data_IF_185694075248
#
_entry.id   IF_185694075248
#
_cell.length_a   1.000
_cell.length_b   1.000
_cell.length_c   1.000
_cell.angle_alpha   90.00
_cell.angle_beta   90.00
_cell.angle_gamma   90.00
#
_symmetry.space_group_name_H-M   'P 1'
#
loop_
_entity.id
_entity.type
_entity.pdbx_description
1 polymer ?
#
# COMPACT_ATOMS: atom_id res chain seq x y z
N UNK A 1 -27.33 8.39 -14.80
CA UNK A 1 -27.42 8.98 -13.33
C UNK A 1 -25.67 8.80 -12.85
N UNK A 2 -24.78 7.99 -13.07
CA UNK A 2 -24.15 7.29 -11.97
C UNK A 2 -23.01 8.04 -12.49
N UNK A 3 -22.77 9.06 -14.28
CA UNK A 3 -21.88 9.32 -14.96
C UNK A 3 -22.18 11.08 -14.94
N UNK A 4 -23.03 11.19 -14.48
CA UNK A 4 -23.20 12.93 -13.63
C UNK A 4 -22.18 13.33 -12.74
N UNK A 5 -22.66 11.99 -11.56
CA UNK A 5 -22.02 12.39 -10.70
C UNK A 5 -20.92 12.09 -10.45
N UNK A 6 -19.96 10.93 -11.03
CA UNK A 6 -18.90 11.07 -11.14
C UNK A 6 -18.19 12.25 -11.96
N UNK A 7 -19.16 12.78 -12.68
CA UNK A 7 -18.75 14.23 -12.85
C UNK A 7 -18.59 15.31 -12.50
N UNK A 8 -19.65 15.03 -11.63
CA UNK A 8 -19.69 16.23 -10.52
C UNK A 8 -18.63 16.67 -9.21
N UNK A 9 -18.58 14.90 -9.12
CA UNK A 9 -17.17 14.72 -8.00
C UNK A 9 -16.09 15.38 -8.64
N UNK A 10 -15.68 14.94 -9.72
CA UNK A 10 -14.41 15.30 -10.11
C UNK A 10 -14.36 16.90 -10.60
N UNK A 11 -15.17 17.61 -10.88
CA UNK A 11 -15.63 18.55 -11.21
C UNK A 11 -15.62 20.01 -9.79
N UNK A 12 -16.09 19.44 -8.57
CA UNK A 12 -15.63 19.78 -7.59
C UNK A 12 -14.44 19.64 -6.93
N UNK A 13 -13.49 18.67 -6.90
CA UNK A 13 -12.42 18.23 -6.46
C UNK A 13 -11.77 19.06 -7.38
N UNK A 14 -11.68 19.30 -8.54
CA UNK A 14 -10.94 19.94 -9.72
C UNK A 14 -11.19 21.64 -9.46
N UNK A 15 -12.03 22.15 -8.75
CA UNK A 15 -12.30 23.48 -8.59
C UNK A 15 -11.94 23.45 -7.30
N UNK A 16 -12.05 22.63 -6.39
CA UNK A 16 -11.07 23.08 -4.63
C UNK A 16 -9.44 22.81 -4.59
N UNK A 17 -9.13 22.12 -5.80
CA UNK A 17 -7.69 21.98 -5.67
C UNK A 17 -7.28 22.86 -6.71
N UNK A 18 -8.15 23.81 -7.27
CA UNK A 18 -7.81 25.14 -8.08
C UNK A 18 -7.68 26.60 -7.76
N UNK A 19 -8.73 26.65 -6.56
CA UNK A 19 -8.94 27.60 -5.82
C UNK A 19 -7.91 27.81 -4.55
N UNK A 20 -7.09 26.76 -4.20
CA UNK A 20 -6.02 26.86 -3.12
C UNK A 20 -4.57 26.81 -3.73
N UNK A 21 -4.17 27.17 -4.64
CA UNK A 21 -2.44 27.43 -4.73
C UNK A 21 -2.07 28.36 -3.79
N UNK A 22 -2.00 27.34 -2.90
CA UNK A 22 -0.92 28.06 -1.61
C UNK A 22 0.58 28.16 -2.16
N UNK A 23 1.16 29.20 -1.39
CA UNK A 23 2.49 29.57 -1.68
C UNK A 23 3.14 29.21 -1.28
N UNK A 24 2.93 28.21 -0.11
CA UNK A 24 3.68 27.20 1.56
C UNK A 24 3.47 26.45 1.93
N UNK A 25 4.47 25.29 2.19
CA UNK A 25 3.98 24.03 2.06
C UNK A 25 2.87 23.46 3.58
N UNK A 26 3.00 24.31 4.54
CA UNK A 26 1.95 23.80 5.73
C UNK A 26 0.44 24.14 4.94
N UNK A 27 0.14 25.22 4.18
CA UNK A 27 -0.89 25.16 3.58
C UNK A 27 -1.45 23.73 2.86
N UNK A 28 -0.42 23.65 1.83
CA UNK A 28 -0.44 22.45 0.66
C UNK A 28 -0.67 21.05 1.95
N UNK A 29 0.29 20.87 2.75
CA UNK A 29 -0.02 19.77 3.54
C UNK A 29 -1.84 19.69 4.38
N UNK A 30 -1.89 20.87 5.18
CA UNK A 30 -3.31 20.94 5.48
C UNK A 30 -4.44 20.70 4.60
N UNK A 31 -4.55 21.20 3.38
CA UNK A 31 -5.60 20.74 2.48
C UNK A 31 -5.27 19.11 1.73
N UNK A 32 -4.19 18.72 2.20
CA UNK A 32 -3.92 17.35 1.54
C UNK A 32 -4.38 16.41 2.74
N UNK A 33 -4.61 16.80 3.98
CA UNK A 33 -4.78 16.05 5.23
C UNK A 33 -6.50 16.16 5.39
N UNK A 34 -7.05 17.73 5.04
CA UNK A 34 -8.69 17.49 4.95
C UNK A 34 -9.18 17.43 3.73
N UNK A 35 -8.34 16.97 2.79
CA UNK A 35 -9.27 16.69 1.26
C UNK A 35 -10.22 14.83 1.63
N UNK A 36 -9.33 14.36 2.38
CA UNK A 36 -10.09 12.91 2.58
C UNK A 36 -11.73 13.17 3.61
N UNK A 37 -11.19 13.77 5.03
CA UNK A 37 -12.20 14.22 5.89
C UNK A 37 -13.33 15.25 4.82
N UNK A 38 -13.47 15.93 4.34
CA UNK A 38 -14.44 16.76 3.99
C UNK A 38 -14.65 16.08 2.91
N UNK A 39 -14.41 14.93 1.65
CA UNK A 39 -15.14 14.34 0.67
C UNK A 39 -15.75 13.06 1.70
N UNK A 40 -15.05 12.54 2.33
CA UNK A 40 -16.23 11.38 3.52
C UNK A 40 -17.55 12.43 4.16
N UNK A 41 -17.32 13.41 4.76
CA UNK A 41 -18.63 14.36 5.25
C UNK A 41 -19.35 14.76 3.61
N UNK A 42 -18.88 14.71 3.02
CA UNK A 42 -19.93 15.65 1.60
C UNK A 42 -20.69 14.40 1.28
N UNK A 43 -19.91 12.95 1.28
CA UNK A 43 -20.06 11.72 0.51
C UNK A 43 -21.60 11.44 1.55
N UNK A 44 -21.75 11.67 2.38
CA UNK A 44 -22.05 10.70 3.30
C UNK A 44 -23.58 11.69 3.25
N UNK A 45 -23.50 12.83 3.29
CA UNK A 45 -24.68 13.99 3.78
C UNK A 45 -25.39 13.49 1.70
N UNK A 46 -25.13 13.21 1.00
CA UNK A 46 -25.63 12.88 -0.28
C UNK A 46 -25.77 11.15 -0.20
N UNK A 47 -26.06 10.91 0.73
CA UNK A 47 -26.29 8.91 0.85
C UNK A 47 -25.52 8.19 0.26
N UNK A 48 -23.93 8.80 -0.22
CA UNK A 48 -23.33 7.42 -0.86
C UNK A 48 -21.68 7.29 -0.42
N UNK A 49 -21.49 5.84 -0.88
CA UNK A 49 -20.54 5.35 0.02
C UNK A 49 -19.33 6.39 0.73
N UNK A 50 -18.88 6.68 1.57
CA UNK A 50 -18.32 8.04 2.25
C UNK A 50 -16.12 7.60 1.71
N UNK A 51 -16.30 6.29 2.09
CA UNK A 51 -14.96 5.65 1.97
C UNK A 51 -14.83 5.63 0.24
N UNK A 52 -15.34 4.93 -0.48
CA UNK A 52 -15.17 5.22 -2.32
C UNK A 52 -15.01 6.48 -2.67
N UNK A 53 -15.67 7.24 -2.08
CA UNK A 53 -15.76 8.83 -2.52
C UNK A 53 -14.17 9.23 -2.11
N UNK A 54 -13.94 9.08 -0.93
CA UNK A 54 -12.50 9.43 -0.35
C UNK A 54 -11.24 8.69 -1.72
N UNK A 55 -11.16 7.39 -1.77
CA UNK A 55 -10.54 6.63 -2.78
C UNK A 55 -10.26 7.06 -4.03
N UNK A 56 -11.92 7.22 -4.39
CA UNK A 56 -11.78 7.73 -5.79
C UNK A 56 -10.57 9.65 -5.84
N UNK A 57 -11.51 9.88 -5.02
CA UNK A 57 -10.57 11.65 -4.66
C UNK A 57 -8.68 11.60 -4.63
N UNK A 58 -8.38 10.63 -3.85
CA UNK A 58 -6.75 10.04 -3.68
C UNK A 58 -6.27 9.55 -4.76
N UNK A 59 -7.01 8.71 -5.58
CA UNK A 59 -6.89 8.54 -6.97
C UNK A 59 -6.62 9.32 -7.96
N UNK A 60 -7.56 10.25 -8.36
CA UNK A 60 -7.71 11.52 -8.73
C UNK A 60 -6.32 12.37 -8.87
N UNK A 61 -6.38 12.66 -7.46
CA UNK A 61 -5.22 13.40 -6.94
C UNK A 61 -3.88 12.94 -7.01
N UNK A 62 -3.54 11.45 -6.98
CA UNK A 62 -2.39 10.70 -7.58
C UNK A 62 -1.95 10.79 -8.63
N UNK A 63 -3.03 10.83 -9.66
CA UNK A 63 -3.32 10.28 -11.22
C UNK A 63 -2.73 11.68 -11.90
N UNK A 64 -2.50 13.16 -11.17
CA UNK A 64 -1.92 14.01 -11.62
C UNK A 64 -0.41 14.06 -11.93
N UNK A 65 -0.18 14.52 -13.31
CA UNK A 65 0.79 14.74 -13.35
C UNK A 65 2.02 16.03 -12.82
N UNK A 66 2.43 15.91 -11.77
CA UNK A 66 3.80 17.31 -11.50
C UNK A 66 4.46 17.74 -12.49
N UNK A 67 4.43 18.74 -12.54
CA UNK A 67 5.51 19.20 -13.43
C UNK A 67 7.25 19.42 -12.01
N UNK A 68 8.24 18.61 -12.25
CA UNK A 68 8.91 18.52 -11.48
C UNK A 68 9.96 19.93 -11.58
N UNK A 69 9.17 20.76 -10.29
CA UNK A 69 10.60 21.56 -9.88
C UNK A 69 11.38 21.16 -9.13
N UNK A 70 12.59 21.98 -8.52
CA UNK A 70 12.98 21.34 -7.87
C UNK A 70 12.49 22.15 -5.77
N UNK A 71 11.17 23.00 -6.22
CA UNK A 71 10.57 23.16 -5.27
C UNK A 71 9.64 21.84 -5.03
N UNK A 72 9.05 21.67 -5.43
CA UNK A 72 7.77 20.72 -5.40
C UNK A 72 8.62 19.31 -5.05
N UNK A 73 9.91 19.01 -5.21
CA UNK A 73 10.72 17.88 -4.73
C UNK A 73 10.68 17.57 -3.73
N UNK A 74 10.93 19.08 -2.90
CA UNK A 74 11.27 19.21 -1.24
C UNK A 74 9.79 19.32 -0.80
N UNK A 75 8.58 19.78 -0.77
CA UNK A 75 7.45 19.49 -0.97
C UNK A 75 6.53 17.98 -1.25
N UNK A 76 7.06 17.36 -1.91
CA UNK A 76 6.73 16.20 -1.85
C UNK A 76 7.05 14.96 -0.67
N UNK A 77 8.71 15.19 -0.59
CA UNK A 77 9.83 14.42 0.22
C UNK A 77 9.24 14.75 1.86
N UNK A 78 8.47 16.17 2.17
CA UNK A 78 7.87 16.26 3.56
C UNK A 78 6.49 15.47 3.64
N UNK A 79 5.53 15.89 2.59
CA UNK A 79 4.40 15.40 2.17
C UNK A 79 4.47 13.58 2.83
N UNK A 80 5.16 13.07 1.69
CA UNK A 80 5.35 11.86 2.33
C UNK A 80 5.76 11.24 3.88
N UNK A 81 6.66 12.09 4.15
CA UNK A 81 7.32 11.24 5.85
C UNK A 81 5.96 12.05 6.65
N UNK A 82 4.67 13.15 6.25
CA UNK A 82 3.82 13.56 7.26
C UNK A 82 2.78 12.14 6.48
N UNK A 83 2.58 11.80 5.57
CA UNK A 83 1.47 10.63 5.77
C UNK A 83 2.30 9.46 5.59
N UNK A 84 3.32 8.98 5.69
CA UNK A 84 4.05 8.41 6.80
C UNK A 84 3.84 8.31 8.24
N UNK A 85 3.83 9.13 8.94
CA UNK A 85 3.55 9.33 10.23
C UNK A 85 2.19 9.10 10.68
N UNK A 86 1.01 9.91 9.45
CA UNK A 86 -0.25 9.54 9.76
C UNK A 86 -0.62 8.30 9.90
N UNK A 87 -0.26 7.32 8.85
CA UNK A 87 -0.41 6.21 8.13
C UNK A 87 0.18 5.39 9.69
N UNK A 88 1.73 5.26 9.91
CA UNK A 88 1.71 4.98 11.39
C UNK A 88 1.32 4.94 12.64
N UNK A 89 1.01 6.32 12.77
CA UNK A 89 -0.16 6.48 13.87
C UNK A 89 -1.56 6.10 13.99
N UNK A 90 -2.33 5.91 12.73
CA UNK A 90 -3.55 4.97 12.53
C UNK A 90 -3.59 3.34 12.26
N UNK A 91 -2.64 3.64 11.88
CA UNK A 91 -2.59 1.93 12.31
C UNK A 91 -2.42 1.17 13.28
N UNK A 92 -1.39 1.78 14.22
CA UNK A 92 -1.09 1.93 15.18
C UNK A 92 -1.90 1.64 16.60
N UNK A 93 -2.95 3.13 16.30
CA UNK A 93 -4.66 3.00 17.18
C UNK A 93 -5.04 1.92 16.90
N UNK A 94 -5.42 1.58 15.57
CA UNK A 94 -6.18 0.69 15.46
C UNK A 94 -6.06 -0.43 15.75
N UNK A 95 -4.51 -1.23 16.15
CA UNK A 95 -3.58 -2.02 16.90
C UNK A 95 -3.87 -2.62 18.59
N UNK A 96 -4.24 -1.13 18.72
CA UNK A 96 -4.32 -0.93 20.41
C UNK A 96 -5.86 -0.84 20.60
N UNK A 97 -7.03 -0.64 19.71
CA UNK A 97 -8.01 -0.45 20.26
C UNK A 97 -8.09 -2.04 20.33
N UNK A 98 -7.90 -2.85 19.09
CA UNK A 98 -7.82 -4.06 18.61
C UNK A 98 -7.22 -4.99 20.03
N UNK A 99 -5.87 -5.06 20.72
CA UNK A 99 -5.39 -5.63 21.53
C UNK A 99 -6.55 -5.17 22.89
N UNK A 100 -6.69 -4.24 22.91
CA UNK A 100 -7.81 -3.78 24.76
C UNK A 100 -9.21 -4.52 24.16
N UNK A 101 -9.44 -4.31 22.86
CA UNK A 101 -11.08 -5.90 23.03
C UNK A 101 -10.59 -6.79 23.36
N UNK A 102 -9.83 -7.46 22.71
CA UNK A 102 -8.99 -8.76 22.26
C UNK A 102 -9.11 -9.11 24.13
N UNK A 103 -8.53 -8.15 25.11
CA UNK A 103 -7.71 -8.54 25.89
C UNK A 103 -9.56 -8.90 26.94
N UNK A 104 -10.80 -8.12 26.96
CA UNK A 104 -11.50 -8.00 27.15
C UNK A 104 -12.73 -9.34 27.08
N UNK A 105 -12.14 -9.48 25.62
CA UNK A 105 -13.08 -10.91 25.19
C UNK A 105 -12.45 -12.22 25.48
N UNK A 106 -11.03 -12.24 25.37
CA UNK A 106 -9.99 -13.36 25.36
C UNK A 106 -10.50 -14.41 26.61
N UNK A 107 -10.54 -13.46 27.64
CA UNK A 107 -10.80 -14.49 29.09
C UNK A 107 -12.45 -15.07 29.28
N UNK A 108 -13.59 -14.23 29.28
CA UNK A 108 -14.76 -15.13 29.12
C UNK A 108 -14.96 -16.14 28.27
N UNK A 109 -14.14 -16.04 26.82
CA UNK A 109 -14.92 -16.99 25.62
C UNK A 109 -13.48 -18.10 26.21
N UNK A 110 -12.63 -17.92 26.72
CA UNK A 110 -11.19 -19.58 26.67
C UNK A 110 -12.36 -19.96 28.38
N UNK A 111 -12.47 -19.22 28.77
CA UNK A 111 -13.56 -19.89 30.41
C UNK A 111 -14.66 -20.69 30.26
N UNK A 112 -15.29 -20.55 29.09
CA UNK A 112 -16.88 -21.08 28.62
C UNK A 112 -16.51 -22.19 28.76
N UNK A 113 -17.48 -23.20 29.28
CA UNK A 113 -17.21 -25.04 28.94
C UNK A 113 -18.14 -24.89 27.28
N UNK A 114 -18.51 -24.15 26.67
CA UNK A 114 -19.52 -24.60 25.90
C UNK A 114 -18.21 -24.14 24.42
N UNK A 115 -17.08 -23.63 24.58
CA UNK A 115 -16.09 -23.11 23.55
C UNK A 115 -14.98 -24.28 23.85
N UNK A 116 -14.78 -25.18 23.25
CA UNK A 116 -13.25 -26.21 23.26
C UNK A 116 -12.52 -25.01 22.64
N UNK A 117 -11.43 -24.67 23.80
CA UNK A 117 -10.09 -23.90 23.39
C UNK A 117 -9.43 -24.62 22.12
N UNK A 118 -9.41 -25.71 22.02
CA UNK A 118 -8.65 -26.73 21.04
C UNK A 118 -9.50 -26.40 19.74
N UNK A 119 -10.86 -26.64 19.64
CA UNK A 119 -11.37 -26.33 18.18
C UNK A 119 -11.93 -25.15 18.29
N UNK A 120 -11.52 -24.06 18.65
CA UNK A 120 -11.09 -22.37 18.43
C UNK A 120 -10.25 -22.08 18.17
N UNK A 121 -8.39 -23.28 18.56
CA UNK A 121 -7.34 -22.83 17.99
C UNK A 121 -7.39 -23.22 16.20
N UNK A 122 -7.86 -24.60 16.30
CA UNK A 122 -7.64 -25.06 15.24
C UNK A 122 -8.96 -24.23 14.31
N UNK A 123 -9.84 -23.57 14.40
CA UNK A 123 -10.53 -22.96 13.57
C UNK A 123 -9.84 -21.59 12.89
N UNK A 124 -8.95 -21.20 13.68
CA UNK A 124 -8.17 -19.74 14.24
C UNK A 124 -7.32 -20.06 12.69
N UNK A 125 -6.70 -20.97 12.90
CA UNK A 125 -5.09 -21.50 12.04
C UNK A 125 -5.75 -22.26 10.62
N UNK A 126 -6.72 -22.71 10.74
CA UNK A 126 -7.43 -23.42 9.19
C UNK A 126 -8.22 -22.26 8.76
N UNK A 127 -8.59 -21.22 9.30
CA UNK A 127 -9.09 -20.16 8.85
C UNK A 127 -8.27 -19.26 7.75
N UNK A 128 -6.62 -18.47 9.23
CA UNK A 128 -6.01 -18.26 8.56
C UNK A 128 -5.18 -18.93 7.50
N UNK A 129 -4.80 -19.97 7.43
CA UNK A 129 -4.61 -20.60 6.15
C UNK A 129 -5.45 -20.74 4.93
N UNK A 130 -6.93 -21.03 4.90
CA UNK A 130 -7.67 -20.68 4.02
C UNK A 130 -7.33 -19.37 3.09
N UNK A 131 -7.75 -18.18 4.15
CA UNK A 131 -7.22 -17.06 3.72
C UNK A 131 -6.17 -16.74 2.98
N UNK A 132 -4.96 -17.50 3.19
CA UNK A 132 -3.86 -17.21 2.55
C UNK A 132 -3.89 -18.16 1.63
N UNK A 133 -4.55 -19.44 1.53
CA UNK A 133 -4.52 -20.05 0.03
C UNK A 133 -5.57 -19.81 -0.88
N UNK A 134 -6.83 -18.92 -0.90
CA UNK A 134 -7.49 -18.07 -1.59
C UNK A 134 -6.59 -17.01 -1.97
N UNK A 135 -6.06 -16.49 -1.45
CA UNK A 135 -4.78 -14.79 -2.20
C UNK A 135 -3.99 -16.10 -3.04
N UNK A 136 -3.33 -17.02 -2.53
CA UNK A 136 -2.15 -17.63 -3.33
C UNK A 136 -2.79 -18.01 -4.63
N UNK A 137 -3.96 -18.26 -4.55
CA UNK A 137 -4.88 -19.08 -5.92
C UNK A 137 -5.53 -18.09 -6.55
N UNK A 138 -5.44 -16.89 -6.32
CA UNK A 138 -6.25 -15.87 -6.88
C UNK A 138 -4.80 -15.45 -7.77
N UNK A 139 -3.43 -14.94 -6.89
CA UNK A 139 -2.19 -14.85 -7.74
C UNK A 139 -1.84 -15.58 -8.70
N UNK A 140 -2.24 -16.71 -8.37
CA UNK A 140 -1.37 -17.95 -9.41
C UNK A 140 -2.70 -17.74 -10.46
N UNK A 141 -3.93 -17.76 -10.33
CA UNK A 141 -4.59 -17.58 -11.55
C UNK A 141 -4.66 -16.68 -12.05
N UNK A 142 -3.85 -15.34 -12.09
CA UNK A 142 -3.67 -14.32 -12.71
C UNK A 142 -2.29 -14.43 -13.65
N UNK A 143 -1.46 -14.89 -12.79
CA UNK A 143 -0.18 -15.51 -13.10
C UNK A 143 -0.10 -16.41 -14.39
N UNK A 144 -1.30 -17.64 -13.78
CA UNK A 144 -1.30 -18.67 -15.15
C UNK A 144 -2.17 -18.00 -16.42
N UNK A 145 -3.00 -16.89 -16.18
CA UNK A 145 -3.36 -16.71 -16.96
C UNK A 145 -2.52 -15.79 -18.20
N UNK A 146 -1.50 -14.89 -17.39
CA UNK A 146 -0.71 -13.89 -17.99
C UNK A 146 0.59 -14.71 -18.92
N UNK A 147 0.67 -15.94 -18.23
CA UNK A 147 1.75 -16.65 -18.79
C UNK A 147 1.40 -17.59 -20.08
N UNK A 148 0.27 -17.62 -19.62
CA UNK A 148 -0.87 -18.19 -21.01
C UNK A 148 -0.67 -17.42 -22.45
N UNK A 149 -0.99 -16.25 -22.09
CA UNK A 149 -0.36 -15.02 -23.34
C UNK A 149 0.87 -14.66 -23.71
N UNK A 150 1.26 -14.93 -23.03
CA UNK A 150 3.09 -14.43 -23.16
C UNK A 150 4.24 -15.66 -23.16
N UNK A 151 3.65 -16.94 -23.45
CA UNK A 151 4.38 -17.69 -23.36
C UNK A 151 5.40 -17.96 -22.88
N UNK A 152 5.67 -17.65 -21.23
CA UNK A 152 6.71 -17.94 -20.38
C UNK A 152 6.42 -19.05 -19.35
N UNK A 153 7.62 -19.39 -18.64
CA UNK A 153 7.84 -20.50 -17.99
C UNK A 153 7.42 -19.87 -16.21
N UNK A 154 6.49 -20.37 -15.88
CA UNK A 154 5.36 -19.81 -14.13
C UNK A 154 6.50 -19.98 -13.42
N UNK A 155 7.97 -20.71 -13.13
CA UNK A 155 8.81 -21.03 -11.77
C UNK A 155 9.72 -19.53 -11.97
N UNK A 156 9.10 -18.51 -13.00
CA UNK A 156 10.00 -17.30 -12.71
C UNK A 156 9.41 -16.34 -11.53
N UNK A 157 7.77 -16.34 -11.74
CA UNK A 157 6.98 -16.19 -11.21
C UNK A 157 6.39 -16.06 -9.84
N UNK A 158 7.07 -17.55 -9.73
CA UNK A 158 6.51 -18.17 -8.02
C UNK A 158 7.40 -17.70 -6.90
N UNK A 159 8.24 -16.57 -6.74
CA UNK A 159 8.76 -15.95 -5.82
C UNK A 159 8.08 -14.99 -5.63
N UNK A 160 7.79 -14.07 -6.95
CA UNK A 160 6.63 -12.95 -6.82
C UNK A 160 5.68 -13.00 -6.62
N UNK A 161 4.97 -14.67 -6.94
CA UNK A 161 3.76 -14.83 -6.33
C UNK A 161 3.49 -14.99 -4.61
N UNK A 162 4.54 -15.69 -4.23
CA UNK A 162 4.90 -15.77 -2.67
C UNK A 162 4.68 -14.24 -2.11
N UNK A 163 6.09 -13.45 -2.49
CA UNK A 163 6.20 -12.33 -2.02
C UNK A 163 4.75 -11.19 -2.22
N UNK A 164 3.87 -11.49 -3.06
CA UNK A 164 2.74 -10.75 -3.18
C UNK A 164 2.07 -11.68 -2.51
N UNK A 165 1.60 -12.74 -1.72
CA UNK A 165 0.71 -13.33 -1.12
C UNK A 165 1.28 -12.60 0.03
N UNK A 166 2.10 -12.85 0.84
CA UNK A 166 2.79 -12.41 2.01
C UNK A 166 2.98 -10.71 2.10
N UNK A 167 3.38 -10.05 1.32
CA UNK A 167 3.02 -8.73 0.85
C UNK A 167 2.24 -7.99 1.75
N UNK A 168 0.92 -8.31 1.54
CA UNK A 168 -0.01 -7.55 2.13
C UNK A 168 -1.29 -7.91 3.38
N UNK A 169 -0.17 -8.12 4.07
CA UNK A 169 -0.17 -8.23 5.20
C UNK A 169 -0.79 -7.27 6.53
N UNK A 170 -2.04 -6.75 5.96
CA UNK A 170 -2.55 -4.88 6.58
C UNK A 170 -4.00 -5.47 6.72
N UNK A 171 -4.18 -5.66 8.28
CA UNK A 171 -5.17 -6.50 8.67
C UNK A 171 -6.04 -5.14 9.14
N UNK A 172 -5.76 -3.56 9.27
CA UNK A 172 -6.66 -2.81 9.83
C UNK A 172 -7.61 -2.44 8.79
N UNK A 173 -8.03 -2.54 7.97
CA UNK A 173 -9.48 -2.39 7.45
C UNK A 173 -10.45 -3.74 7.75
N UNK A 174 -9.80 -5.02 8.05
CA UNK A 174 -10.85 -5.98 8.36
C UNK A 174 -11.20 -5.39 10.03
N UNK A 175 -10.05 -4.85 10.86
CA UNK A 175 -10.27 -4.89 12.05
C UNK A 175 -11.37 -3.04 12.26
N UNK A 176 -10.97 -2.62 11.27
CA UNK A 176 -12.18 -1.13 11.27
C UNK A 176 -13.78 -1.56 10.60
N UNK A 177 -13.68 -2.58 9.96
CA UNK A 177 -14.98 -3.38 9.78
C UNK A 177 -15.51 -4.28 11.17
N UNK A 178 -15.18 -4.70 11.77
CA UNK A 178 -15.64 -5.76 12.76
C UNK A 178 -15.98 -4.22 13.81
N UNK A 179 -15.35 -3.56 14.33
CA UNK A 179 -15.69 -2.52 14.67
C UNK A 179 -16.61 -1.44 15.05
N UNK A 180 -16.94 -1.40 13.27
CA UNK A 180 -17.94 -0.38 12.63
C UNK A 180 -19.73 -1.35 13.16
N UNK A 181 -19.19 -2.55 13.45
CA UNK A 181 -20.40 -3.66 13.23
C UNK A 181 -20.96 -3.22 14.61
N UNK A 182 -22.31 -3.23 14.99
CA UNK A 182 -22.60 -2.69 16.41
C UNK A 182 -22.74 -3.82 17.20
N UNK A 183 -22.58 -3.50 18.22
CA UNK A 183 -22.42 -4.98 19.29
C UNK A 183 -23.80 -5.14 19.87
N UNK A 184 -24.89 -5.02 19.06
CA UNK A 184 -26.41 -5.32 19.35
C UNK A 184 -26.69 -6.57 19.15
N UNK A 185 -25.66 -7.55 17.98
CA UNK A 185 -25.37 -9.22 17.94
C UNK A 185 -25.08 -9.78 19.01
N UNK A 186 -25.95 -9.73 20.53
CA UNK A 186 -24.99 -10.17 21.92
C UNK A 186 -24.34 -11.37 21.78
N UNK A 187 -24.85 -12.43 21.00
CA UNK A 187 -23.94 -13.84 21.46
C UNK A 187 -23.10 -13.94 20.89
N UNK A 188 -23.08 -13.33 19.13
CA UNK A 188 -21.63 -14.06 18.10
C UNK A 188 -20.98 -12.62 18.28
N UNK A 189 -21.32 -11.43 18.66
CA UNK A 189 -19.99 -10.74 18.09
C UNK A 189 -18.55 -10.96 18.93
N UNK A 190 -18.93 -11.72 20.52
CA UNK A 190 -17.06 -11.78 20.77
C UNK A 190 -16.70 -12.87 20.49
N UNK A 191 -17.54 -13.86 19.74
CA UNK A 191 -16.67 -14.66 18.76
C UNK A 191 -16.33 -14.39 17.52
N UNK A 192 -16.82 -13.78 16.80
CA UNK A 192 -16.34 -13.09 15.46
C UNK A 192 -15.49 -11.83 15.96
N UNK A 193 -15.34 -11.65 16.93
CA UNK A 193 -14.00 -10.41 17.33
C UNK A 193 -13.02 -11.38 17.73
N UNK A 194 -12.99 -11.70 18.58
CA UNK A 194 -11.94 -13.04 18.51
C UNK A 194 -11.46 -13.65 16.98
N UNK A 195 -12.19 -14.15 16.54
CA UNK A 195 -11.72 -14.78 15.03
C UNK A 195 -11.02 -14.00 14.62
N UNK A 196 -11.63 -12.72 14.03
CA UNK A 196 -11.14 -11.54 13.41
C UNK A 196 -9.84 -11.41 13.99
N UNK A 197 -9.83 -10.88 15.36
CA UNK A 197 -8.65 -10.51 15.82
C UNK A 197 -7.45 -11.44 15.57
N UNK A 198 -7.65 -12.65 16.29
CA UNK A 198 -7.20 -13.78 16.23
C UNK A 198 -6.26 -13.79 14.62
N UNK A 199 -7.35 -13.93 13.59
CA UNK A 199 -6.77 -14.43 12.16
C UNK A 199 -5.45 -13.24 11.52
N UNK A 200 -6.60 -11.63 11.86
CA UNK A 200 -5.64 -10.50 11.66
C UNK A 200 -4.09 -10.71 12.44
N UNK A 201 -4.12 -10.58 13.58
CA UNK A 201 -2.94 -10.90 14.28
C UNK A 201 -1.81 -12.28 14.06
N UNK A 202 -2.73 -12.91 13.87
CA UNK A 202 -1.73 -14.38 13.30
C UNK A 202 -1.47 -13.93 11.62
N UNK A 203 -2.34 -13.85 10.72
CA UNK A 203 -1.56 -13.28 9.23
C UNK A 203 -0.74 -11.86 9.28
N UNK A 204 -0.92 -10.77 10.58
CA UNK A 204 0.22 -10.51 10.82
C UNK A 204 1.26 -10.39 11.25
N UNK A 205 1.94 -11.51 12.10
CA UNK A 205 3.09 -11.90 12.36
C UNK A 205 3.57 -12.71 11.00
N UNK A 206 2.68 -13.75 10.42
CA UNK A 206 2.82 -14.62 9.56
C UNK A 206 3.68 -13.68 8.37
N UNK A 207 3.26 -12.86 7.95
CA UNK A 207 4.12 -12.08 6.94
C UNK A 207 5.38 -10.98 7.61
N UNK A 208 5.26 -10.55 8.80
CA UNK A 208 6.37 -10.18 9.26
C UNK A 208 7.35 -10.75 9.52
N UNK A 209 7.02 -12.24 9.54
CA UNK A 209 8.57 -12.93 9.53
C UNK A 209 8.55 -13.91 8.31
N UNK A 210 7.71 -14.26 7.60
CA UNK A 210 7.98 -14.65 6.10
C UNK A 210 8.98 -13.39 5.18
N UNK A 211 8.44 -12.42 5.26
CA UNK A 211 8.93 -11.53 4.38
C UNK A 211 10.50 -11.25 4.55
N UNK A 212 11.14 -10.66 5.55
CA UNK A 212 12.60 -11.06 5.68
C UNK A 212 13.29 -11.94 5.26
N UNK A 213 12.43 -13.43 5.01
CA UNK A 213 13.35 -14.42 5.09
C UNK A 213 13.02 -14.77 2.90
N UNK A 214 11.64 -14.04 2.36
CA UNK A 214 11.51 -14.32 0.81
C UNK A 214 12.66 -13.20 0.07
N UNK A 215 12.99 -11.65 1.24
CA UNK A 215 13.46 -10.77 0.29
C UNK A 215 14.99 -10.87 0.32
N UNK A 216 15.51 -11.74 0.88
CA UNK A 216 16.62 -11.90 1.30
C UNK A 216 17.35 -12.48 -0.32
N UNK A 217 17.44 -12.92 -1.08
CA UNK A 217 17.30 -13.05 -2.90
C UNK A 217 17.29 -12.14 -3.97
N UNK A 218 17.36 -10.90 -3.93
CA UNK A 218 17.72 -9.74 -4.85
C UNK A 218 18.81 -9.73 -5.61
N UNK A 219 18.44 -10.87 -6.85
CA UNK A 219 19.56 -10.43 -7.44
C UNK A 219 19.72 -9.37 -8.62
N UNK A 220 18.41 -9.28 -8.76
CA UNK A 220 18.13 -8.01 -9.53
C UNK A 220 18.65 -6.54 -9.70
N UNK A 221 19.12 -6.02 -8.07
CA UNK A 221 19.81 -4.84 -8.60
C UNK A 221 21.00 -4.61 -8.35
N UNK A 222 21.72 -6.33 -8.61
CA UNK A 222 22.87 -6.26 -8.88
C UNK A 222 23.25 -5.98 -10.57
N UNK A 223 21.97 -6.22 -11.48
CA UNK A 223 21.92 -6.33 -13.07
C UNK A 223 21.76 -4.84 -13.33
N UNK A 224 21.28 -4.20 -12.43
CA UNK A 224 21.05 -2.63 -12.93
C UNK A 224 22.37 -2.21 -12.11
N UNK A 225 22.98 -2.28 -11.35
CA UNK A 225 24.52 -1.84 -11.01
C UNK A 225 25.62 -2.16 -11.65
N UNK A 226 25.34 -3.59 -12.67
CA UNK A 226 26.72 -4.02 -13.52
C UNK A 226 26.31 -2.85 -14.55
N UNK A 227 24.90 -2.99 -15.38
CA UNK A 227 25.00 -2.00 -16.37
C UNK A 227 25.42 -0.62 -16.09
N UNK A 228 24.94 0.03 -15.15
CA UNK A 228 25.46 1.14 -14.75
C UNK A 228 26.64 1.39 -14.20
N UNK A 229 27.39 0.39 -13.85
CA UNK A 229 28.97 0.38 -14.07
C UNK A 229 29.68 0.34 -15.44
N UNK A 230 29.12 -1.03 -16.10
CA UNK A 230 29.62 -0.74 -17.86
C UNK A 230 29.32 0.75 -18.21
N UNK A 231 28.35 1.14 -18.40
CA UNK A 231 27.52 2.71 -18.98
C UNK A 231 28.72 3.36 -18.53
N UNK A 232 29.46 3.68 -17.34
CA UNK A 232 30.03 4.62 -16.88
C UNK A 232 31.52 4.24 -17.65
N UNK A 233 31.79 3.11 -17.38
CA UNK A 233 33.14 2.54 -18.07
C UNK A 233 33.65 2.52 -19.54
N UNK A 234 32.67 2.47 -20.20
CA UNK A 234 32.17 2.82 -21.55
C UNK A 234 32.58 4.62 -21.81
N UNK A 235 31.71 5.38 -21.18
CA UNK A 235 31.72 6.83 -21.10
C UNK A 235 33.22 7.41 -20.75
N UNK A 236 33.81 6.71 -19.87
CA UNK A 236 35.35 7.27 -19.39
C UNK A 236 36.38 6.72 -20.99
N UNK A 237 36.03 5.28 -21.06
CA UNK A 237 36.82 4.94 -22.23
C UNK A 237 36.48 6.25 -23.31
N UNK A 238 35.92 6.42 -23.47
CA UNK A 238 35.30 7.51 -25.00
C UNK A 238 35.57 9.20 -24.43
N UNK A 239 35.27 9.29 -23.49
CA UNK A 239 35.88 10.65 -23.19
C UNK A 239 37.69 10.71 -23.39
N UNK A 240 38.36 9.61 -23.02
CA UNK A 240 39.82 9.74 -22.81
C UNK A 240 40.39 9.21 -24.79
N UNK A 241 39.80 8.66 -24.99
CA UNK A 241 39.86 8.70 -26.91
C UNK A 241 39.54 10.09 -27.43
N UNK A 242 38.37 10.58 -27.03
CA UNK A 242 38.34 11.92 -27.09
C UNK A 242 39.43 13.05 -26.53
N UNK A 243 40.07 13.04 -25.68
CA UNK A 243 40.83 14.08 -25.33
C UNK A 243 42.44 13.73 -26.03
N UNK A 244 42.31 12.09 -26.17
CA UNK A 244 43.85 11.67 -27.28
C UNK A 244 43.41 12.04 -28.44
N UNK A 245 42.07 12.25 -28.91
CA UNK A 245 42.05 12.93 -30.66
C UNK A 245 42.16 14.57 -30.39
N UNK A 246 41.56 15.25 -29.51
CA UNK A 246 41.88 16.63 -29.15
C UNK A 246 43.25 17.00 -29.33
N UNK A 247 44.18 16.27 -28.63
CA UNK A 247 45.66 16.52 -28.36
C UNK A 247 46.31 16.33 -29.82
N UNK A 248 45.72 15.50 -30.78
CA UNK A 248 46.27 15.59 -32.30
C UNK A 248 46.13 16.26 -33.14
N UNK A 249 44.63 17.48 -33.36
CA UNK A 249 44.63 18.10 -34.10
C UNK A 249 45.40 19.34 -33.64
N UNK A 250 46.01 19.83 -35.17
CA UNK A 250 46.74 21.17 -34.95
C UNK A 250 46.13 21.95 -34.73
N UNK A 251 46.76 22.93 -33.94
CA UNK A 251 45.97 23.77 -33.77
C UNK A 251 45.42 24.55 -34.90
N UNK A 252 43.77 25.17 -34.87
CA UNK A 252 42.86 25.50 -35.70
C UNK A 252 43.69 27.15 -35.45
N UNK A 253 44.48 27.36 -36.73
CA UNK A 253 44.80 28.97 -36.46
C UNK A 253 43.67 30.21 -36.66
N UNK A 254 44.15 31.04 -35.78
CA UNK A 254 43.09 32.15 -35.62
C UNK A 254 42.99 32.95 -37.07
N UNK A 255 41.38 33.11 -37.51
CA UNK A 255 41.16 33.81 -37.82
C UNK A 255 39.60 34.98 -37.71
#
# INVERSE_FOLDING_TARGET
MIGFLTAMTNRFLHSFLLSVRATDIASELLLELSLPLVTFFLAEEVHVSGIIAVVVAGILKASRFKKITLLEAQVDTVTETVWHTVNFMLNGSVFVILGMELEMIAEPILTNPIYNPLLLLVSLIALTFVLFAIRFVMIYGYYAYRTRRLKKKLNKYMKDMLLLTFSGVKGTVSIATILLIPSNLEQEYPLLLFLVAGVTLVSFLTGLVVLPHLSDEQEESKDYLMHIGILNEVTLELEKELEGTRNKLPPLCGY
#
